data_IF_749536583285
#
_entry.id   IF_749536583285
#
_cell.length_a   1.000
_cell.length_b   1.000
_cell.length_c   1.000
_cell.angle_alpha   90.00
_cell.angle_beta   90.00
_cell.angle_gamma   90.00
#
_symmetry.space_group_name_H-M   'P 1'
#
loop_
_entity.id
_entity.type
_entity.pdbx_description
1 polymer ?
#
# COMPACT_ATOMS: atom_id res chain seq x y z
N UNK A 1 38.87 47.91 18.60
CA UNK A 1 39.88 46.69 18.32
C UNK A 1 39.12 45.47 19.35
N UNK A 2 38.99 44.55 19.14
CA UNK A 2 38.63 43.55 20.26
C UNK A 2 37.44 42.15 19.36
N UNK A 3 38.52 41.37 19.00
CA UNK A 3 37.67 40.25 18.35
C UNK A 3 36.96 38.96 18.81
N UNK A 4 36.48 38.67 18.87
CA UNK A 4 35.33 37.01 18.88
C UNK A 4 36.36 36.61 19.50
N UNK A 5 35.61 35.41 20.34
CA UNK A 5 35.90 33.64 20.52
C UNK A 5 34.61 33.15 20.61
N UNK A 6 34.27 32.66 19.22
CA UNK A 6 33.73 31.67 19.62
C UNK A 6 33.51 30.10 19.42
N UNK A 7 33.35 29.18 20.61
CA UNK A 7 33.91 27.97 20.88
C UNK A 7 33.28 27.34 19.80
N UNK A 8 34.22 26.43 18.71
CA UNK A 8 34.08 25.73 18.11
C UNK A 8 34.17 24.16 18.33
N UNK A 9 32.58 23.86 18.82
CA UNK A 9 32.57 22.72 18.95
C UNK A 9 32.85 21.00 17.66
N UNK A 10 33.50 20.54 18.10
CA UNK A 10 34.34 19.72 17.52
C UNK A 10 33.65 18.41 17.07
N UNK A 11 32.60 18.97 15.62
CA UNK A 11 31.79 17.86 15.00
C UNK A 11 32.89 17.10 14.38
N UNK A 12 33.19 15.78 15.21
CA UNK A 12 33.94 14.40 14.26
C UNK A 12 32.85 14.60 12.88
N UNK A 13 33.85 14.61 11.77
CA UNK A 13 33.40 14.28 10.65
C UNK A 13 34.10 12.72 10.68
N UNK A 14 33.31 12.01 10.16
CA UNK A 14 33.80 10.22 10.12
C UNK A 14 33.79 10.60 8.66
N UNK A 15 34.95 10.78 8.09
CA UNK A 15 35.25 10.81 6.56
C UNK A 15 35.35 9.29 6.36
N UNK A 16 34.26 8.29 5.62
CA UNK A 16 34.59 7.17 4.87
C UNK A 16 35.08 7.15 3.50
N UNK A 17 36.49 6.99 4.14
CA UNK A 17 37.32 6.78 2.87
C UNK A 17 37.30 5.30 2.28
N UNK A 18 36.77 5.29 1.20
CA UNK A 18 36.45 4.53 0.23
C UNK A 18 37.85 3.40 0.12
N UNK A 19 38.31 2.80 1.02
CA UNK A 19 38.70 1.28 1.09
C UNK A 19 38.07 0.20 1.00
N UNK A 20 38.41 -1.03 0.04
CA UNK A 20 37.51 -2.29 -0.30
C UNK A 20 37.32 -2.96 1.21
N UNK A 21 35.58 -2.58 1.19
CA UNK A 21 34.93 -2.92 2.20
C UNK A 21 34.69 -4.87 1.56
N UNK A 22 34.37 -5.62 2.20
CA UNK A 22 33.50 -6.85 1.61
C UNK A 22 32.78 -6.66 0.53
N UNK A 23 32.28 -7.44 0.12
CA UNK A 23 31.08 -6.95 -1.37
C UNK A 23 29.93 -6.53 -0.66
N UNK A 24 30.02 -7.60 0.95
CA UNK A 24 28.75 -6.91 1.34
C UNK A 24 28.64 -6.59 2.68
N UNK A 25 30.06 -5.20 3.15
CA UNK A 25 29.87 -4.81 3.72
C UNK A 25 28.76 -3.89 4.55
N UNK A 26 28.07 -2.58 3.60
CA UNK A 26 27.05 -2.45 3.52
C UNK A 26 25.92 -3.48 4.22
N UNK A 27 25.58 -4.49 3.75
CA UNK A 27 24.65 -5.14 4.00
C UNK A 27 24.68 -5.72 5.27
N UNK A 28 26.13 -6.47 5.65
CA UNK A 28 26.08 -6.92 6.93
C UNK A 28 26.09 -5.66 7.95
N UNK A 29 26.41 -4.68 7.95
CA UNK A 29 27.07 -3.71 8.41
C UNK A 29 25.08 -2.46 8.87
N UNK A 30 24.32 -2.71 7.49
CA UNK A 30 23.19 -2.41 8.26
C UNK A 30 21.91 -4.15 8.82
N UNK A 31 23.01 -4.94 8.93
CA UNK A 31 22.15 -6.06 9.45
C UNK A 31 22.33 -6.09 11.26
N UNK A 32 23.74 -5.15 11.32
CA UNK A 32 24.25 -5.70 13.02
C UNK A 32 24.43 -3.84 13.44
N UNK A 33 24.30 -2.88 12.84
CA UNK A 33 24.45 -2.02 13.62
C UNK A 33 23.10 -0.51 13.76
N UNK A 34 22.43 -1.20 12.42
CA UNK A 34 20.61 -0.29 12.81
C UNK A 34 20.32 -0.34 13.92
N UNK A 35 20.03 0.57 14.72
CA UNK A 35 19.22 0.68 16.21
C UNK A 35 17.88 0.43 15.66
N UNK A 36 16.89 -0.73 16.07
CA UNK A 36 15.69 -1.12 16.30
C UNK A 36 14.64 0.00 15.92
N UNK A 37 14.63 1.09 17.50
CA UNK A 37 13.81 2.38 17.35
C UNK A 37 13.85 3.01 16.40
N UNK A 38 14.83 3.13 16.22
CA UNK A 38 15.54 4.27 14.60
C UNK A 38 14.45 3.44 13.82
N UNK A 39 15.06 2.41 13.23
CA UNK A 39 14.50 1.53 11.66
C UNK A 39 12.86 2.05 11.97
N UNK A 40 12.24 1.92 13.62
CA UNK A 40 10.69 1.89 13.44
C UNK A 40 10.28 2.80 13.46
N UNK A 41 11.04 3.91 13.15
CA UNK A 41 10.66 5.70 13.05
C UNK A 41 10.69 5.69 11.44
N UNK A 42 11.55 5.55 11.12
CA UNK A 42 11.61 5.66 9.29
C UNK A 42 10.95 5.16 8.54
N UNK A 43 10.60 3.70 8.76
CA UNK A 43 10.14 2.62 7.87
C UNK A 43 8.67 2.06 8.13
N UNK A 44 7.87 2.60 9.46
CA UNK A 44 7.25 2.30 10.06
C UNK A 44 7.16 0.48 10.61
N UNK A 45 6.25 0.10 11.31
CA UNK A 45 5.51 -1.05 11.96
C UNK A 45 6.10 -2.40 11.15
N UNK A 46 4.98 -2.30 10.24
CA UNK A 46 4.98 -3.68 9.02
C UNK A 46 6.27 -3.85 8.63
N UNK A 47 7.31 -2.49 8.03
CA UNK A 47 8.40 -2.92 7.13
C UNK A 47 9.21 -3.10 8.80
N UNK A 48 9.51 -2.81 9.09
CA UNK A 48 10.45 -3.30 10.69
C UNK A 48 9.96 -4.60 11.17
N UNK A 49 8.77 -5.38 11.09
CA UNK A 49 8.60 -6.03 11.32
C UNK A 49 9.21 -7.37 10.06
N UNK A 50 8.48 -6.68 8.86
CA UNK A 50 9.39 -8.01 8.01
C UNK A 50 10.72 -7.65 8.12
N UNK A 51 11.44 -7.00 8.22
CA UNK A 51 12.82 -6.85 8.53
C UNK A 51 13.43 -8.01 9.41
N UNK A 52 12.58 -7.55 10.53
CA UNK A 52 12.74 -8.50 11.72
C UNK A 52 12.59 -10.22 11.40
N UNK A 53 12.01 -10.86 10.86
CA UNK A 53 10.95 -11.79 9.90
C UNK A 53 12.38 -12.26 9.18
N UNK A 54 12.93 -11.56 8.62
CA UNK A 54 13.94 -11.93 7.99
C UNK A 54 15.02 -12.47 8.49
N UNK A 55 15.45 -11.07 9.36
CA UNK A 55 16.99 -12.03 10.65
C UNK A 55 16.39 -13.06 11.02
N UNK A 56 14.99 -13.21 11.49
CA UNK A 56 14.63 -14.31 12.39
C UNK A 56 14.59 -15.77 11.58
N UNK A 57 14.20 -15.55 10.35
CA UNK A 57 14.94 -16.73 9.07
C UNK A 57 16.23 -17.03 9.02
N UNK A 58 17.57 -16.08 8.61
CA UNK A 58 18.37 -16.27 8.84
C UNK A 58 19.46 -16.36 10.33
N UNK A 59 18.71 -16.48 11.23
CA UNK A 59 19.08 -17.19 12.15
C UNK A 59 18.58 -18.54 12.34
N UNK A 60 17.43 -19.12 11.88
CA UNK A 60 17.21 -20.26 12.02
C UNK A 60 17.66 -21.15 11.16
N UNK A 61 17.55 -20.31 9.86
CA UNK A 61 18.53 -20.94 8.49
C UNK A 61 20.00 -21.58 9.14
N UNK A 62 21.22 -20.58 9.85
CA UNK A 62 22.29 -20.45 10.48
C UNK A 62 22.26 -21.75 11.29
N UNK A 63 21.58 -21.65 12.21
CA UNK A 63 21.87 -22.97 13.23
C UNK A 63 21.54 -24.02 12.49
N UNK A 64 20.33 -23.95 11.54
CA UNK A 64 20.13 -25.55 11.11
C UNK A 64 21.20 -25.98 10.10
N UNK A 65 22.04 -24.97 9.52
CA UNK A 65 22.89 -25.08 8.49
C UNK A 65 24.05 -25.31 8.96
N UNK A 66 24.47 -25.05 10.45
CA UNK A 66 25.63 -25.52 11.49
C UNK A 66 25.46 -26.99 12.13
N UNK A 67 24.03 -27.00 12.62
CA UNK A 67 23.62 -28.17 13.25
C UNK A 67 23.57 -29.57 12.07
N UNK A 68 22.75 -29.37 11.16
CA UNK A 68 23.29 -29.96 9.44
C UNK A 68 24.99 -30.38 9.34
N UNK A 69 25.60 -29.60 9.18
CA UNK A 69 26.84 -29.34 8.59
C UNK A 69 27.57 -30.16 9.64
N UNK A 70 27.80 -30.06 10.57
CA UNK A 70 28.71 -29.84 11.91
C UNK A 70 28.49 -31.25 12.55
N UNK A 71 26.48 -31.29 12.19
CA UNK A 71 26.66 -32.90 13.18
C UNK A 71 26.05 -33.91 12.40
N UNK A 72 25.38 -33.33 11.40
CA UNK A 72 24.60 -34.56 10.60
C UNK A 72 25.03 -35.22 9.45
N UNK A 73 25.97 -33.80 8.68
CA UNK A 73 26.51 -34.47 7.72
C UNK A 73 27.66 -35.53 8.27
N UNK A 74 28.70 -35.25 8.73
CA UNK A 74 29.67 -36.27 9.57
C UNK A 74 28.83 -37.87 9.80
N UNK A 75 27.84 -37.55 10.82
CA UNK A 75 27.17 -38.82 11.33
C UNK A 75 26.68 -39.69 9.95
N UNK A 76 26.21 -39.07 8.91
CA UNK A 76 25.26 -39.91 7.83
C UNK A 76 26.49 -40.43 6.68
N UNK A 77 27.64 -39.72 6.97
CA UNK A 77 28.95 -40.36 5.58
C UNK A 77 29.31 -41.24 6.75
N UNK A 78 29.53 -41.79 7.59
CA UNK A 78 29.98 -42.41 8.50
C UNK A 78 29.14 -43.80 8.92
N UNK A 79 28.08 -43.58 8.46
CA UNK A 79 26.83 -44.35 8.19
C UNK A 79 27.39 -45.90 7.83
N UNK A 80 28.05 -46.40 6.96
CA UNK A 80 28.07 -47.18 6.54
C UNK A 80 27.34 -48.42 5.53
N UNK A 81 26.45 -47.70 4.78
CA UNK A 81 25.44 -48.26 4.29
C UNK A 81 26.43 -48.72 2.54
N UNK A 82 25.84 -49.98 2.21
CA UNK A 82 26.99 -50.86 0.98
C UNK A 82 25.91 -50.17 -0.71
N UNK A 83 26.23 -50.23 -1.18
CA UNK A 83 25.52 -50.00 -2.63
C UNK A 83 25.35 -48.61 -3.02
N UNK A 84 23.98 -48.01 -3.90
CA UNK A 84 23.66 -46.77 -4.57
C UNK A 84 23.75 -45.98 -3.51
N UNK A 85 23.32 -46.42 -2.07
CA UNK A 85 23.67 -44.89 -1.12
C UNK A 85 24.70 -44.60 -0.62
N UNK A 86 26.22 -45.21 -1.19
CA UNK A 86 27.48 -44.35 -0.90
C UNK A 86 27.77 -43.33 -2.19
N UNK A 87 26.82 -43.27 -2.68
CA UNK A 87 27.55 -42.28 -4.31
C UNK A 87 27.08 -41.08 -3.93
N UNK A 88 27.90 -39.93 -4.17
CA UNK A 88 27.83 -38.36 -3.98
C UNK A 88 26.52 -37.65 -3.20
N UNK A 89 25.80 -37.66 -3.19
CA UNK A 89 24.93 -36.77 -2.15
C UNK A 89 23.98 -37.83 -1.55
N UNK A 90 24.00 -38.77 -1.63
CA UNK A 90 23.22 -39.90 -1.14
C UNK A 90 23.90 -39.90 0.10
N UNK A 91 25.24 -40.07 -0.06
CA UNK A 91 26.58 -40.88 1.08
C UNK A 91 26.54 -39.20 2.48
N UNK A 92 25.70 -38.17 1.98
CA UNK A 92 25.53 -37.18 3.29
C UNK A 92 24.03 -36.85 3.78
N UNK A 93 23.38 -38.40 3.62
CA UNK A 93 21.83 -38.44 3.94
C UNK A 93 21.48 -39.33 4.34
N UNK A 94 20.37 -39.45 5.27
CA UNK A 94 20.04 -40.70 6.01
C UNK A 94 20.46 -42.01 5.33
N UNK A 95 20.31 -42.13 4.08
CA UNK A 95 19.69 -43.39 2.66
C UNK A 95 21.29 -43.92 3.41
N UNK A 96 22.58 -43.12 3.73
CA UNK A 96 23.96 -43.79 3.52
C UNK A 96 23.78 -44.77 5.53
N UNK A 97 22.79 -44.62 6.00
CA UNK A 97 22.69 -45.53 7.59
C UNK A 97 22.48 -47.01 7.54
N UNK A 98 23.16 -47.69 7.62
CA UNK A 98 23.16 -49.11 7.46
C UNK A 98 21.61 -49.60 8.44
N UNK A 99 20.66 -50.21 7.82
CA UNK A 99 19.60 -51.05 8.89
C UNK A 99 19.83 -51.93 9.51
N UNK A 100 20.01 -51.09 11.09
CA UNK A 100 20.59 -52.02 12.36
C UNK A 100 21.45 -50.86 13.31
N UNK A 101 21.92 -49.98 12.49
CA UNK A 101 22.69 -48.48 13.46
C UNK A 101 21.43 -48.03 14.05
N UNK A 102 20.88 -48.54 15.13
CA UNK A 102 18.93 -47.53 16.43
C UNK A 102 19.89 -46.04 16.60
N UNK A 103 21.30 -46.48 16.96
CA UNK A 103 21.89 -44.79 17.61
C UNK A 103 22.43 -43.81 17.07
N UNK A 104 22.28 -44.05 15.27
CA UNK A 104 22.52 -42.94 14.10
C UNK A 104 21.26 -42.29 14.23
N UNK A 105 20.09 -43.62 14.02
CA UNK A 105 18.52 -42.80 13.82
C UNK A 105 18.49 -41.99 14.93
N UNK A 106 17.94 -42.44 15.88
CA UNK A 106 17.97 -41.77 17.60
C UNK A 106 18.57 -40.38 17.02
N UNK A 107 19.73 -40.25 16.87
CA UNK A 107 20.89 -39.12 16.93
C UNK A 107 20.18 -37.88 15.90
N UNK A 108 19.94 -38.46 14.71
CA UNK A 108 19.12 -37.79 13.81
C UNK A 108 17.77 -37.23 14.74
N UNK A 109 17.06 -37.97 15.17
CA UNK A 109 15.70 -37.41 15.89
C UNK A 109 16.04 -36.26 16.82
N UNK A 110 16.91 -36.66 17.68
CA UNK A 110 18.02 -35.61 18.59
C UNK A 110 18.03 -34.71 18.28
N UNK A 111 18.94 -34.57 16.96
CA UNK A 111 19.40 -33.38 16.17
C UNK A 111 17.58 -32.53 15.75
N UNK A 112 16.93 -33.54 15.17
CA UNK A 112 15.90 -32.67 14.33
C UNK A 112 14.94 -32.19 16.12
N UNK A 113 14.53 -32.38 17.44
CA UNK A 113 14.25 -32.15 18.51
C UNK A 113 14.64 -30.80 18.99
N UNK A 114 15.73 -31.00 18.80
CA UNK A 114 17.06 -29.51 19.06
C UNK A 114 16.55 -28.70 18.00
N UNK A 115 16.61 -28.53 16.92
CA UNK A 115 16.33 -27.75 15.81
C UNK A 115 15.01 -27.43 15.92
N UNK A 116 13.77 -28.07 16.24
CA UNK A 116 12.23 -27.73 16.41
C UNK A 116 12.54 -26.95 17.69
N UNK A 117 12.58 -27.37 18.79
CA UNK A 117 12.86 -26.42 19.63
C UNK A 117 13.50 -25.13 19.93
N UNK A 118 14.69 -24.72 19.04
CA UNK A 118 15.24 -23.71 19.13
C UNK A 118 14.61 -22.87 17.90
N UNK A 119 14.03 -23.40 16.80
CA UNK A 119 12.69 -22.49 15.94
C UNK A 119 11.87 -22.16 16.89
N UNK A 120 11.14 -22.73 17.70
CA UNK A 120 9.99 -22.52 18.29
C UNK A 120 10.34 -21.48 19.06
N UNK A 121 11.64 -21.57 20.26
CA UNK A 121 11.83 -20.33 21.02
C UNK A 121 12.53 -19.11 20.26
N UNK A 122 12.77 -19.18 19.74
CA UNK A 122 13.32 -18.03 18.23
C UNK A 122 11.73 -17.54 18.04
N UNK A 123 10.85 -17.88 17.61
CA UNK A 123 9.22 -18.08 17.78
C UNK A 123 8.64 -17.01 18.38
N UNK A 124 8.52 -18.21 19.71
CA UNK A 124 8.00 -17.03 20.98
C UNK A 124 8.06 -15.66 21.15
N UNK A 125 10.06 -15.59 21.35
CA UNK A 125 10.76 -14.30 21.54
C UNK A 125 10.00 -13.43 20.22
N UNK A 126 10.06 -13.90 18.89
CA UNK A 126 9.72 -12.78 18.22
C UNK A 126 8.06 -12.67 18.24
N UNK A 127 7.71 -13.59 18.78
CA UNK A 127 5.68 -13.47 18.42
C UNK A 127 5.53 -12.49 19.81
N UNK A 128 5.88 -12.24 21.09
CA UNK A 128 5.90 -11.39 22.36
C UNK A 128 5.99 -9.97 21.43
N UNK A 129 7.51 -10.20 21.20
CA UNK A 129 7.77 -8.82 20.79
C UNK A 129 6.89 -8.12 19.62
N UNK A 130 6.73 -9.04 18.28
CA UNK A 130 5.51 -8.53 18.01
C UNK A 130 4.21 -8.24 18.09
N UNK A 131 3.92 -8.77 19.97
CA UNK A 131 2.50 -8.24 20.04
C UNK A 131 2.60 -7.03 21.22
N UNK A 132 3.43 -7.00 21.42
CA UNK A 132 3.97 -5.94 22.41
C UNK A 132 3.83 -4.40 21.05
N UNK A 133 4.60 -4.61 20.10
CA UNK A 133 5.19 -3.51 19.47
C UNK A 133 3.86 -3.49 18.65
N UNK A 134 2.48 -3.55 18.26
CA UNK A 134 1.35 -3.79 18.01
C UNK A 134 0.65 -3.41 18.95
N UNK A 135 0.24 -3.88 19.74
CA UNK A 135 -0.46 -2.94 20.93
C UNK A 135 0.06 -1.62 21.09
N UNK A 136 1.37 -1.17 21.37
CA UNK A 136 1.95 0.05 21.16
C UNK A 136 1.68 0.85 20.07
N UNK A 137 1.83 0.35 18.85
CA UNK A 137 1.34 0.58 17.61
C UNK A 137 0.21 1.04 17.70
N UNK A 138 -1.17 -0.06 18.12
CA UNK A 138 -2.63 0.40 17.91
C UNK A 138 -3.23 1.52 19.11
N UNK A 139 -2.52 1.39 20.46
CA UNK A 139 -2.37 2.46 21.52
C UNK A 139 -1.95 4.27 20.98
N UNK A 140 -1.36 4.22 20.43
CA UNK A 140 -0.09 5.24 19.97
C UNK A 140 -0.03 5.81 18.60
N UNK A 141 -0.85 5.00 18.16
CA UNK A 141 -0.82 4.94 16.57
C UNK A 141 0.51 5.91 15.54
N UNK A 142 0.23 5.90 14.40
CA UNK A 142 1.48 6.65 13.60
C UNK A 142 1.21 7.84 13.75
N UNK A 143 3.01 8.72 14.05
CA UNK A 143 3.10 9.58 14.38
C UNK A 143 3.02 10.66 13.26
N UNK A 144 2.69 10.18 11.77
CA UNK A 144 2.93 10.87 10.67
C UNK A 144 0.89 10.47 10.37
N UNK A 145 0.34 9.94 10.74
CA UNK A 145 -1.02 9.43 10.29
C UNK A 145 -2.22 10.35 11.46
N UNK A 146 -2.99 11.18 10.84
CA UNK A 146 -4.02 11.64 11.37
C UNK A 146 -4.82 10.70 12.29
N UNK A 147 -5.09 10.97 13.60
CA UNK A 147 -5.60 10.21 14.24
C UNK A 147 -7.32 9.78 13.90
N UNK A 148 -7.80 10.52 13.25
CA UNK A 148 -9.16 10.43 12.63
C UNK A 148 -9.81 9.53 11.64
N UNK A 149 -8.52 8.29 11.14
CA UNK A 149 -8.63 7.84 10.51
C UNK A 149 -8.88 6.13 11.43
N UNK A 150 -8.78 6.23 12.62
CA UNK A 150 -8.85 5.02 13.77
C UNK A 150 -10.45 5.07 14.42
N UNK A 151 -10.85 5.87 13.69
CA UNK A 151 -12.42 6.42 14.22
C UNK A 151 -13.88 5.52 12.92
N UNK A 152 -12.64 5.59 11.63
CA UNK A 152 -13.28 5.40 10.74
C UNK A 152 -13.96 4.23 10.43
N UNK A 153 -15.43 3.85 10.10
CA UNK A 153 -16.24 2.42 9.97
C UNK A 153 -16.58 2.48 8.48
N UNK A 154 -16.37 1.41 7.86
CA UNK A 154 -16.84 0.82 6.74
C UNK A 154 -18.29 0.61 7.17
N UNK A 155 -19.29 0.96 6.16
CA UNK A 155 -20.99 0.16 6.40
C UNK A 155 -21.18 -0.57 5.10
N UNK A 156 -21.05 -1.54 5.42
CA UNK A 156 -21.85 -2.52 4.03
C UNK A 156 -23.33 -2.68 4.03
N UNK A 157 -23.81 -3.01 2.97
CA UNK A 157 -25.08 -3.57 2.87
C UNK A 157 -25.45 -2.42 2.85
N UNK A 158 -25.84 -1.26 2.86
CA UNK A 158 -26.80 0.00 3.39
C UNK A 158 -27.84 0.11 2.08
N UNK A 159 -29.54 -0.08 2.90
CA UNK A 159 -30.60 -0.21 2.32
C UNK A 159 -30.92 1.12 1.15
N UNK A 160 -31.48 1.27 -0.08
CA UNK A 160 -31.75 2.15 -1.33
C UNK A 160 -32.08 3.25 -0.28
N UNK A 161 -32.90 3.24 0.56
CA UNK A 161 -33.23 4.80 1.02
C UNK A 161 -32.39 5.37 1.65
N UNK A 162 -31.45 5.04 2.57
CA UNK A 162 -30.19 5.87 3.30
C UNK A 162 -28.69 5.43 2.09
N UNK A 163 -28.72 5.69 0.77
CA UNK A 163 -28.10 5.92 -0.19
C UNK A 163 -27.25 6.98 -0.31
N UNK A 164 -28.58 7.98 0.53
CA UNK A 164 -27.75 9.40 0.32
C UNK A 164 -26.69 9.86 1.53
N UNK A 165 -25.92 10.42 1.39
CA UNK A 165 -24.94 11.26 2.30
C UNK A 165 -25.90 12.16 3.79
N UNK A 166 -26.91 12.57 3.65
CA UNK A 166 -27.31 13.37 4.35
C UNK A 166 -28.61 12.39 4.88
N UNK A 167 -28.83 11.59 4.38
CA UNK A 167 -29.91 10.37 5.33
C UNK A 167 -29.16 9.01 5.94
N UNK A 168 -28.05 9.17 5.23
CA UNK A 168 -27.23 7.83 6.02
C UNK A 168 -26.33 9.13 7.16
N UNK A 169 -26.37 9.85 7.03
CA UNK A 169 -25.68 11.21 8.30
C UNK A 169 -27.10 11.17 9.29
N UNK A 170 -28.01 11.75 8.84
CA UNK A 170 -29.92 11.81 9.65
C UNK A 170 -29.74 10.27 10.06
N UNK A 171 -29.42 9.03 9.60
CA UNK A 171 -29.84 8.13 10.71
C UNK A 171 -28.54 7.88 11.62
N UNK A 172 -26.99 7.52 11.57
CA UNK A 172 -26.17 7.89 12.16
C UNK A 172 -26.22 8.40 13.45
N UNK A 173 -27.25 9.96 13.52
CA UNK A 173 -26.86 11.12 14.20
C UNK A 173 -27.92 10.74 15.33
N UNK A 174 -28.81 10.04 14.80
CA UNK A 174 -30.52 9.99 15.42
C UNK A 174 -30.16 8.54 16.27
N UNK A 175 -28.93 7.97 16.42
CA UNK A 175 -28.81 6.52 16.77
C UNK A 175 -27.55 7.18 18.05
N UNK A 176 -26.56 7.78 17.09
CA UNK A 176 -25.17 8.63 18.40
C UNK A 176 -25.05 10.06 18.11
N UNK A 177 -26.07 10.42 18.44
CA UNK A 177 -26.00 12.10 18.51
C UNK A 177 -24.68 12.98 19.11
N UNK A 178 -24.03 13.27 18.37
CA UNK A 178 -23.14 14.24 18.49
C UNK A 178 -22.01 13.52 18.16
N UNK A 179 -21.57 12.23 18.06
CA UNK A 179 -20.80 11.21 17.63
C UNK A 179 -20.20 11.16 16.43
N UNK A 180 -21.40 11.56 14.90
CA UNK A 180 -20.87 11.90 13.73
C UNK A 180 -20.33 12.93 13.25
N UNK A 181 -18.84 12.56 12.90
CA UNK A 181 -17.95 13.90 12.26
C UNK A 181 -18.64 13.99 10.84
N UNK A 182 -18.09 12.87 9.88
CA UNK A 182 -18.44 13.20 8.50
C UNK A 182 -18.93 11.74 7.74
N UNK A 183 -20.26 11.15 7.34
CA UNK A 183 -20.29 10.29 6.49
C UNK A 183 -20.09 10.44 4.92
N UNK A 184 -19.73 9.87 3.70
CA UNK A 184 -19.59 9.86 2.56
C UNK A 184 -20.01 8.45 2.25
N UNK A 185 -20.69 8.43 1.19
CA UNK A 185 -21.21 7.15 0.53
C UNK A 185 -20.02 6.99 -0.64
N UNK A 186 -19.77 5.68 -0.64
CA UNK A 186 -18.81 5.40 -1.67
C UNK A 186 -19.12 5.09 -3.10
N UNK A 187 -19.01 5.29 -4.17
CA UNK A 187 -19.31 5.36 -5.78
C UNK A 187 -18.47 3.97 -6.52
N UNK A 188 -19.17 4.02 -7.50
CA UNK A 188 -18.35 2.81 -7.95
C UNK A 188 -17.93 3.73 -9.38
N UNK A 189 -16.26 3.72 -8.85
CA UNK A 189 -15.07 4.73 -9.97
C UNK A 189 -14.43 3.31 -10.89
N UNK A 190 -15.00 2.67 -10.90
CA UNK A 190 -14.10 1.65 -12.12
C UNK A 190 -13.76 1.62 -13.30
N UNK A 191 -14.69 2.34 -13.76
CA UNK A 191 -14.74 3.16 -15.15
C UNK A 191 -13.79 4.01 -15.10
N UNK A 192 -14.00 5.18 -14.24
CA UNK A 192 -12.85 5.99 -14.19
C UNK A 192 -11.49 6.02 -13.73
N UNK A 193 -11.35 5.07 -12.90
CA UNK A 193 -10.11 4.39 -12.46
C UNK A 193 -9.00 3.77 -13.69
N UNK A 194 -10.53 3.07 -14.73
CA UNK A 194 -9.37 2.57 -15.96
C UNK A 194 -9.50 3.58 -16.57
N UNK A 195 -9.90 4.88 -16.71
CA UNK A 195 -9.97 6.10 -17.83
C UNK A 195 -8.31 6.42 -17.21
N UNK A 196 -8.59 6.96 -15.72
CA UNK A 196 -7.04 7.51 -15.05
C UNK A 196 -5.56 6.72 -15.05
N UNK A 197 -5.84 5.54 -15.14
CA UNK A 197 -4.49 4.08 -15.41
C UNK A 197 -4.50 4.66 -17.22
N UNK A 198 -5.48 4.83 -17.73
CA UNK A 198 -4.72 5.32 -19.03
C UNK A 198 -3.85 6.30 -19.56
N UNK A 199 -4.33 7.56 -19.13
CA UNK A 199 -3.97 8.67 -19.11
C UNK A 199 -2.58 8.70 -17.85
N UNK A 200 -2.35 8.41 -16.94
CA UNK A 200 -0.88 7.93 -16.52
C UNK A 200 0.10 6.84 -17.38
N UNK A 201 0.19 6.25 -18.33
CA UNK A 201 0.54 5.68 -19.10
C UNK A 201 0.85 6.78 -20.19
N UNK A 202 -0.31 7.91 -20.92
CA UNK A 202 0.22 8.20 -21.44
C UNK A 202 0.83 9.46 -21.24
N UNK A 203 0.67 10.06 -20.01
CA UNK A 203 1.78 10.74 -19.86
C UNK A 203 3.08 10.64 -19.74
N UNK A 204 3.59 8.97 -18.78
CA UNK A 204 4.91 8.98 -19.10
C UNK A 204 5.33 8.39 -20.40
N UNK A 205 4.49 8.03 -21.66
CA UNK A 205 4.80 8.15 -23.52
C UNK A 205 5.00 9.67 -23.81
N UNK A 206 4.26 11.17 -23.24
CA UNK A 206 4.44 11.78 -23.36
C UNK A 206 6.14 12.59 -23.35
N UNK A 207 5.82 12.35 -21.66
CA UNK A 207 7.64 12.86 -20.87
C UNK A 207 8.53 11.81 -21.58
N UNK A 208 8.15 10.73 -21.63
CA UNK A 208 9.63 9.93 -22.25
C UNK A 208 9.62 10.47 -23.86
N UNK A 209 8.74 11.10 -24.94
CA UNK A 209 8.71 11.71 -25.74
C UNK A 209 9.68 13.03 -25.86
N UNK A 210 9.19 14.07 -24.96
CA UNK A 210 9.44 15.57 -24.45
C UNK A 210 10.71 15.43 -23.95
N UNK A 211 11.67 14.34 -23.18
CA UNK A 211 12.73 14.12 -22.71
C UNK A 211 13.58 13.94 -23.89
N UNK A 212 13.31 13.17 -24.51
CA UNK A 212 13.87 12.92 -25.74
C UNK A 212 14.01 13.75 -27.14
N UNK A 213 13.33 14.53 -27.01
CA UNK A 213 13.75 16.01 -27.79
C UNK A 213 14.25 16.85 -27.16
N UNK A 214 14.53 17.11 -26.00
CA UNK A 214 15.39 18.13 -25.08
C UNK A 214 16.69 17.58 -25.05
N UNK A 215 16.74 16.10 -25.29
CA UNK A 215 18.16 15.42 -24.99
C UNK A 215 18.91 15.64 -26.64
N UNK A 216 17.94 15.47 -27.91
CA UNK A 216 18.56 15.10 -29.22
C UNK A 216 17.39 16.25 -29.58
N UNK A 217 17.73 17.58 -29.88
CA UNK A 217 16.76 18.68 -30.88
C UNK A 217 16.47 17.94 -32.33
N UNK A 218 17.47 17.87 -32.84
CA UNK A 218 18.20 17.36 -34.44
C UNK A 218 17.15 16.50 -34.64
N UNK A 219 16.96 15.54 -33.74
CA UNK A 219 15.74 14.01 -33.55
C UNK A 219 14.44 13.86 -33.44
N UNK A 220 13.84 14.16 -34.69
CA UNK A 220 12.62 14.40 -34.59
C UNK A 220 11.51 13.14 -33.92
N UNK A 221 10.73 13.09 -32.90
CA UNK A 221 10.23 11.76 -32.51
C UNK A 221 8.81 11.35 -33.66
N UNK A 222 9.27 11.01 -34.35
CA UNK A 222 7.86 10.26 -34.85
C UNK A 222 7.40 9.09 -34.59
N UNK A 223 6.16 8.69 -34.63
CA UNK A 223 5.65 7.57 -33.83
C UNK A 223 4.63 7.19 -34.92
N UNK A 224 4.49 5.76 -35.40
CA UNK A 224 3.47 5.64 -35.92
C UNK A 224 1.96 5.39 -35.55
N UNK A 225 1.03 5.75 -36.07
CA UNK A 225 -0.30 5.53 -35.73
C UNK A 225 -1.20 4.76 -36.55
N UNK A 226 -2.01 3.87 -36.21
CA UNK A 226 -2.97 3.19 -36.51
C UNK A 226 -2.03 2.19 -37.44
N UNK A 227 -1.22 1.40 -37.33
CA UNK A 227 -0.63 0.11 -37.84
C UNK A 227 -1.14 -0.80 -36.61
N UNK A 228 -0.67 -2.15 -37.27
CA UNK A 228 -1.18 -3.56 -36.33
C UNK A 228 0.08 -3.39 -35.37
N UNK A 229 0.15 -3.36 -34.40
CA UNK A 229 0.97 -2.72 -33.33
C UNK A 229 2.08 -3.87 -32.39
N UNK A 230 1.69 -5.15 -33.31
CA UNK A 230 3.13 -6.13 -33.17
C UNK A 230 4.39 -5.71 -34.53
N UNK A 231 4.02 -5.96 -35.80
CA UNK A 231 4.74 -5.74 -36.89
C UNK A 231 5.04 -4.61 -37.23
N UNK A 232 4.61 -3.16 -37.04
CA UNK A 232 4.66 -2.15 -37.49
C UNK A 232 4.63 -2.03 -39.27
N UNK A 233 3.56 -2.52 -39.65
CA UNK A 233 3.06 -2.67 -41.10
C UNK A 233 2.33 -1.85 -41.08
N UNK A 234 2.02 -0.89 -41.65
CA UNK A 234 0.83 0.27 -42.04
C UNK A 234 0.99 0.90 -40.85
N UNK A 235 0.57 2.45 -41.06
CA UNK A 235 0.49 3.55 -39.90
C UNK A 235 0.89 4.85 -40.47
N UNK A 236 0.30 6.06 -40.15
CA UNK A 236 0.87 7.34 -40.66
C UNK A 236 1.89 7.42 -39.54
N UNK A 237 3.35 8.40 -40.05
CA UNK A 237 4.09 8.96 -38.75
C UNK A 237 3.63 9.87 -38.36
N UNK A 238 3.44 10.44 -37.41
CA UNK A 238 3.25 11.49 -36.80
C UNK A 238 3.80 12.14 -35.83
N UNK A 239 4.44 13.56 -35.62
CA UNK A 239 4.88 13.62 -34.64
C UNK A 239 4.63 14.00 -33.34
N UNK A 240 5.28 12.59 -32.65
CA UNK A 240 4.91 12.35 -31.24
C UNK A 240 4.29 13.26 -30.11
N UNK A 241 4.73 14.50 -30.09
CA UNK A 241 4.63 15.69 -28.95
C UNK A 241 3.15 16.21 -29.33
N UNK A 242 2.72 16.47 -30.43
CA UNK A 242 1.38 17.30 -30.45
C UNK A 242 0.33 15.69 -30.76
N UNK A 243 0.65 14.88 -31.38
CA UNK A 243 -0.66 13.47 -31.08
C UNK A 243 -0.90 13.33 -29.55
N UNK A 244 0.33 12.96 -28.90
CA UNK A 244 0.02 12.47 -27.61
C UNK A 244 -0.16 13.81 -26.74
N UNK A 245 0.00 14.89 -26.97
CA UNK A 245 -0.67 16.05 -26.41
C UNK A 245 -2.39 16.01 -26.47
N UNK A 246 -2.52 15.86 -27.79
CA UNK A 246 -3.88 15.95 -28.63
C UNK A 246 -4.95 14.96 -27.80
N UNK A 247 -4.55 13.74 -27.74
CA UNK A 247 -5.13 12.36 -27.35
C UNK A 247 -5.17 12.57 -25.69
N UNK A 248 -4.20 12.90 -24.59
CA UNK A 248 -4.13 13.51 -23.24
C UNK A 248 -5.27 14.37 -23.25
N UNK A 249 -5.39 15.53 -23.88
CA UNK A 249 -6.30 16.04 -24.51
C UNK A 249 -8.22 15.57 -24.07
N UNK A 250 -8.08 14.87 -24.99
CA UNK A 250 -8.85 14.11 -25.32
C UNK A 250 -9.36 13.14 -23.75
N UNK A 251 -8.55 12.64 -23.57
CA UNK A 251 -8.56 11.52 -22.15
C UNK A 251 -8.96 12.49 -20.96
N UNK A 252 -8.85 13.74 -21.21
CA UNK A 252 -8.71 14.51 -20.01
C UNK A 252 -10.50 14.46 -20.07
N UNK A 253 -10.78 14.98 -20.98
CA UNK A 253 -12.55 15.87 -21.18
C UNK A 253 -13.13 14.44 -21.38
N UNK A 254 -12.77 13.09 -21.31
CA UNK A 254 -13.46 11.96 -21.12
C UNK A 254 -13.76 11.81 -19.32
N UNK A 255 -12.55 11.98 -18.92
CA UNK A 255 -12.67 11.44 -17.69
C UNK A 255 -13.45 12.78 -16.86
N UNK A 256 -13.30 14.11 -17.38
CA UNK A 256 -14.18 15.12 -16.80
C UNK A 256 -15.51 15.12 -16.79
N UNK A 257 -15.87 14.47 -18.21
CA UNK A 257 -17.39 13.96 -18.33
C UNK A 257 -17.62 13.05 -17.76
N UNK A 258 -16.73 12.09 -17.16
CA UNK A 258 -17.41 10.53 -16.39
C UNK A 258 -17.47 10.99 -14.68
N UNK A 259 -16.45 12.25 -14.36
CA UNK A 259 -16.81 12.44 -13.20
C UNK A 259 -18.01 13.85 -12.95
N UNK A 260 -18.15 14.49 -13.83
CA UNK A 260 -19.20 14.94 -13.81
C UNK A 260 -20.70 14.10 -13.87
N UNK A 261 -20.54 12.85 -14.19
CA UNK A 261 -21.79 12.04 -14.15
C UNK A 261 -21.61 11.37 -13.12
N UNK A 262 -20.70 10.94 -12.66
CA UNK A 262 -20.49 10.22 -11.31
C UNK A 262 -21.39 11.65 -10.12
N UNK A 263 -20.90 12.80 -9.98
CA UNK A 263 -21.26 13.94 -9.03
C UNK A 263 -22.68 14.33 -9.00
N UNK A 264 -23.13 13.85 -10.97
CA UNK A 264 -24.75 14.35 -10.64
C UNK A 264 -25.83 13.25 -10.48
N UNK A 265 -25.10 12.13 -10.44
CA UNK A 265 -25.50 10.57 -9.70
C UNK A 265 -25.69 10.88 -8.57
N UNK A 266 -24.71 11.30 -7.37
CA UNK A 266 -24.57 11.19 -5.74
C UNK A 266 -25.55 12.60 -5.81
N UNK A 267 -25.33 13.48 -6.20
CA UNK A 267 -26.36 14.65 -5.74
C UNK A 267 -27.75 14.26 -5.98
N UNK A 268 -28.09 13.29 -7.14
CA UNK A 268 -29.46 12.46 -7.31
C UNK A 268 -29.94 11.72 -6.04
N UNK A 269 -28.73 11.23 -5.58
CA UNK A 269 -28.91 10.42 -4.14
C UNK A 269 -29.45 11.15 -2.87
N UNK A 270 -28.65 12.53 -2.83
CA UNK A 270 -29.16 12.97 -1.82
C UNK A 270 -30.42 13.88 -1.84
N UNK A 271 -30.74 14.19 -3.45
CA UNK A 271 -32.03 14.69 -3.13
C UNK A 271 -33.15 13.99 -3.02
N UNK A 272 -33.23 12.56 -3.41
CA UNK A 272 -34.11 11.49 -2.99
C UNK A 272 -34.90 11.28 -1.98
N UNK A 273 -34.22 11.46 -1.04
CA UNK A 273 -34.75 11.82 0.71
C UNK A 273 -35.69 12.79 0.68
N UNK A 274 -35.08 14.34 0.24
CA UNK A 274 -36.20 15.03 0.52
C UNK A 274 -37.04 14.94 -0.53
N UNK A 275 -37.12 14.85 -1.63
CA UNK A 275 -38.56 14.59 -2.74
C UNK A 275 -39.34 13.74 -2.13
N UNK A 276 -38.55 12.45 -1.27
CA UNK A 276 -39.30 11.72 -1.10
C UNK A 276 -40.38 11.93 0.72
N UNK A 277 -39.45 12.86 1.28
CA UNK A 277 -40.55 13.50 2.64
C UNK A 277 -40.91 14.69 1.93
N UNK A 278 -40.67 15.37 0.55
CA UNK A 278 -42.21 16.20 0.20
C UNK A 278 -43.13 15.54 -0.44
N UNK A 279 -43.25 14.48 -0.85
CA UNK A 279 -43.79 13.58 -1.35
C UNK A 279 -44.76 13.36 -0.57
N UNK A 280 -44.49 13.11 0.69
CA UNK A 280 -45.33 12.27 2.15
C UNK A 280 -46.06 13.72 2.46
N UNK A 281 -45.45 14.72 2.28
CA UNK A 281 -45.94 15.72 3.25
C UNK A 281 -47.58 16.38 2.07
N UNK A 282 -47.11 16.05 0.87
CA UNK A 282 -47.96 16.56 -0.47
C UNK A 282 -49.04 15.15 0.00
N UNK A 283 -48.98 14.17 -0.04
CA UNK A 283 -49.45 13.19 0.08
C UNK A 283 -50.60 13.20 1.50
N UNK A 284 -50.04 13.60 2.60
CA UNK A 284 -50.75 14.00 3.67
C UNK A 284 -51.31 15.35 4.13
N UNK A 285 -51.18 16.09 2.95
CA UNK A 285 -51.82 17.64 2.95
C UNK A 285 -52.96 17.82 1.54
N UNK A 286 -53.54 16.43 1.07
CA UNK A 286 -54.36 16.26 -0.12
C UNK A 286 -55.62 15.92 0.67
N UNK A 287 -55.31 15.87 1.95
CA UNK A 287 -56.69 14.51 2.05
C UNK A 287 -57.57 15.32 2.96
N UNK A 288 -57.42 17.23 2.61
CA UNK A 288 -58.41 18.14 3.36
C UNK A 288 -58.83 18.96 2.34
N UNK A 289 -59.74 18.61 1.69
CA UNK A 289 -60.52 19.85 0.83
C UNK A 289 -61.16 20.83 1.91
N UNK A 290 -60.87 22.29 2.43
CA UNK A 290 -62.05 22.64 2.79
C UNK A 290 -60.71 24.58 3.51
N UNK A 291 -60.79 25.09 2.54
CA UNK A 291 -60.97 26.78 2.88
C UNK A 291 -59.61 27.24 2.99
N UNK A 292 -59.07 28.32 2.39
CA UNK A 292 -58.40 29.61 3.04
C UNK A 292 -56.97 30.10 2.89
N UNK A 293 -57.01 31.41 1.77
CA UNK A 293 -55.63 31.94 2.39
C UNK A 293 -54.03 31.36 1.84
N UNK A 294 -53.68 31.68 0.31
CA UNK A 294 -53.62 33.33 0.34
C UNK A 294 -52.04 33.62 0.53
N UNK A 295 -51.36 34.14 -0.11
CA UNK A 295 -49.89 34.53 -0.02
C UNK A 295 -48.83 33.59 0.43
N UNK A 296 -48.24 32.96 -0.74
CA UNK A 296 -46.05 33.35 -0.45
C UNK A 296 -46.02 32.48 -1.28
N UNK A 297 -45.79 33.27 -2.69
CA UNK A 297 -44.85 32.75 -3.44
C UNK A 297 -44.24 34.09 -3.85
N UNK A 298 -43.34 35.05 -3.45
CA UNK A 298 -42.38 35.89 -3.82
C UNK A 298 -41.57 36.56 -2.60
N UNK A 299 -40.99 35.39 -2.38
CA UNK A 299 -39.36 36.11 -1.53
C UNK A 299 -38.07 35.42 -1.63
N UNK A 300 -37.23 35.65 -2.49
CA UNK A 300 -36.08 34.94 -2.20
C UNK A 300 -35.72 34.62 -3.82
N UNK A 301 -35.45 35.16 -4.68
CA UNK A 301 -33.95 35.05 -5.74
C UNK A 301 -33.37 36.14 -4.73
N UNK A 302 -32.04 35.77 -4.34
CA UNK A 302 -31.29 36.07 -3.97
C UNK A 302 -29.97 35.10 -3.33
N UNK A 303 -28.89 35.01 -4.23
CA UNK A 303 -27.52 34.64 -3.32
C UNK A 303 -27.15 33.13 -3.70
N UNK A 304 -26.53 32.66 -4.34
CA UNK A 304 -25.75 32.09 -4.38
C UNK A 304 -24.42 31.71 -5.48
N UNK A 305 -24.18 32.86 -6.16
CA UNK A 305 -23.22 32.82 -7.23
C UNK A 305 -22.00 33.33 -5.70
N UNK A 306 -20.70 32.35 -5.55
CA UNK A 306 -19.81 32.66 -4.73
C UNK A 306 -19.96 31.44 -4.12
N UNK A 307 -19.21 30.62 -3.94
CA UNK A 307 -17.74 29.30 -3.90
C UNK A 307 -17.58 28.94 -5.17
N UNK A 308 -16.53 29.75 -5.71
CA UNK A 308 -15.36 29.68 -7.02
C UNK A 308 -14.52 30.12 -6.69
N UNK A 309 -13.98 30.36 -5.23
CA UNK A 309 -12.24 30.77 -5.06
C UNK A 309 -12.00 29.92 -4.13
N UNK A 310 -10.84 29.01 -4.10
CA UNK A 310 -10.29 28.47 -2.53
C UNK A 310 -9.44 27.93 -2.59
N UNK A 311 -8.27 28.22 -3.53
CA UNK A 311 -6.66 27.89 -4.10
C UNK A 311 -5.96 28.33 -2.77
N UNK A 312 -5.35 27.17 -1.98
CA UNK A 312 -4.19 28.21 -1.12
C UNK A 312 -4.38 26.63 -0.72
#
# INVERSE_FOLDING_TARGET
GGRSKSKKGKGGGGGGRGGGGPFFGWAIDALRNIDDDELLRCVGLDSYMYLRFLRFGFRCSSFGTILGGVVLMPLYYTGGAAGPATEQFNSITLANVAEGSSARLWASVACWIVFVSFVLRELWTEWVHYADRRSDFLAVGDIDSDREYRYAILVENVPQEYRGDDALRGYFERLFPGKVRRVNVCLDTSRLDGMIAERQKLILRYEKADVARHCQPDAESEIRVGGMTPLSIGGEKVEALPYLGRELKKLNGKIDRERAALWRTAESWSLDPLRASQRAKEARGGSGSGSGVGDLLLSGKGKMSDIANGNR
#
